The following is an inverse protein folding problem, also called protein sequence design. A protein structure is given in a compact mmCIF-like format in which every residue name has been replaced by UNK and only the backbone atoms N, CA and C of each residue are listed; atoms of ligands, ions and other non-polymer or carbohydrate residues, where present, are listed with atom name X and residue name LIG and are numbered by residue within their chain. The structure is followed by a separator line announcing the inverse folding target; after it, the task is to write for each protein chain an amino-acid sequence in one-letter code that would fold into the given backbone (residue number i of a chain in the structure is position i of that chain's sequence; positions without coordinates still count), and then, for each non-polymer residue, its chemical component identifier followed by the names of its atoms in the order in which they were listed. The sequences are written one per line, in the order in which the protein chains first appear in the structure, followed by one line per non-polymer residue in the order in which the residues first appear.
data_IF_386793328163
#
_entry.id   IF_386793328163
#
_cell.length_a   1.000
_cell.length_b   1.000
_cell.length_c   1.000
_cell.angle_alpha   90.00
_cell.angle_beta   90.00
_cell.angle_gamma   90.00
#
_symmetry.space_group_name_H-M   'P 1'
#
loop_
_entity.id
_entity.type
_entity.pdbx_description
1 polymer ?
#
# COMPACT_ATOMS: atom_id res chain seq x y z
N UNK A 1 41.50 16.86 0.79
CA UNK A 1 40.41 16.87 0.30
C UNK A 1 39.44 15.61 -0.39
N UNK A 2 38.83 14.94 -0.26
CA UNK A 2 38.31 13.80 -0.86
C UNK A 2 37.07 14.21 -1.13
N UNK A 3 36.63 14.05 -3.09
CA UNK A 3 35.58 14.46 -3.67
C UNK A 3 34.88 13.42 -2.99
N UNK A 4 33.71 13.85 -2.86
CA UNK A 4 32.34 13.39 -2.60
C UNK A 4 31.60 12.50 -4.32
N UNK A 5 31.84 11.43 -4.01
CA UNK A 5 31.20 10.72 -5.45
C UNK A 5 29.84 10.82 -5.59
N UNK A 6 29.28 11.82 -6.33
CA UNK A 6 28.01 11.95 -6.51
C UNK A 6 27.80 10.72 -7.49
N UNK A 7 26.89 9.68 -6.57
CA UNK A 7 26.68 8.43 -7.31
C UNK A 7 25.21 9.35 -8.15
N UNK A 8 24.63 9.12 -9.39
CA UNK A 8 23.89 9.61 -9.77
C UNK A 8 22.75 8.84 -9.22
N UNK A 9 21.96 9.08 -8.00
CA UNK A 9 20.85 8.37 -7.75
C UNK A 9 19.78 8.16 -8.64
N UNK A 10 19.04 7.06 -9.11
CA UNK A 10 18.08 6.58 -10.30
C UNK A 10 17.53 7.00 -9.56
N UNK A 11 16.62 8.40 -9.65
CA UNK A 11 15.66 8.73 -9.57
C UNK A 11 14.67 8.42 -10.78
N UNK A 12 13.94 7.49 -10.84
CA UNK A 12 12.83 7.34 -11.08
C UNK A 12 12.12 8.06 -11.18
N UNK A 13 11.66 9.39 -11.96
CA UNK A 13 10.82 10.51 -12.42
C UNK A 13 9.68 10.88 -11.50
N UNK A 14 10.15 11.20 -10.38
CA UNK A 14 8.55 11.85 -9.57
C UNK A 14 8.69 13.50 -9.39
N UNK A 15 7.72 14.36 -9.77
CA UNK A 15 7.45 15.49 -9.41
C UNK A 15 7.11 15.74 -8.06
N UNK A 16 7.72 16.59 -7.05
CA UNK A 16 6.98 16.64 -5.75
C UNK A 16 5.61 18.00 -5.89
N UNK A 17 4.32 17.43 -5.32
CA UNK A 17 3.96 18.73 -5.70
C UNK A 17 2.98 19.02 -4.02
N UNK A 18 1.83 20.14 -4.01
CA UNK A 18 1.28 19.49 -2.69
C UNK A 18 -0.31 19.86 -2.79
N UNK A 19 -0.56 18.84 -2.41
CA UNK A 19 -2.64 19.30 -2.88
C UNK A 19 -3.34 18.80 -1.76
N UNK A 20 -4.12 19.55 -1.05
CA UNK A 20 -4.77 19.22 -0.27
C UNK A 20 -5.96 18.40 0.64
N UNK A 21 -5.97 16.93 -0.27
CA UNK A 21 -6.18 15.99 0.18
C UNK A 21 -5.30 15.26 0.76
N UNK A 22 -4.07 15.30 0.61
CA UNK A 22 -3.30 14.42 1.10
C UNK A 22 -1.67 14.91 1.11
N UNK A 23 -1.95 16.11 1.27
CA UNK A 23 -0.37 16.71 1.62
C UNK A 23 0.31 16.85 -0.02
N UNK A 24 2.08 16.34 0.83
CA UNK A 24 3.20 16.03 -0.40
C UNK A 24 2.42 14.77 -1.16
N UNK A 25 2.58 14.81 -2.68
CA UNK A 25 2.86 13.83 -3.15
C UNK A 25 3.54 14.19 -4.27
N UNK A 26 4.04 12.86 -4.88
CA UNK A 26 4.63 12.71 -5.84
C UNK A 26 3.89 12.33 -7.12
N UNK A 27 4.45 12.86 -8.29
CA UNK A 27 3.37 12.88 -9.92
C UNK A 27 4.36 11.99 -10.29
N UNK A 28 4.33 10.99 -11.55
CA UNK A 28 5.07 10.41 -11.69
C UNK A 28 4.87 10.73 -13.67
N UNK A 29 5.77 11.13 -14.01
CA UNK A 29 6.13 11.55 -15.38
C UNK A 29 5.52 10.51 -16.52
N UNK A 30 4.67 9.40 -16.66
CA UNK A 30 4.05 8.69 -17.48
C UNK A 30 2.55 8.36 -16.98
N UNK A 31 1.93 9.56 -15.89
CA UNK A 31 0.63 9.61 -15.18
C UNK A 31 0.79 8.79 -13.85
N UNK A 32 -0.20 9.24 -13.03
CA UNK A 32 -0.23 8.37 -11.57
C UNK A 32 0.66 9.41 -10.75
N UNK A 33 0.49 8.64 -9.43
CA UNK A 33 1.06 9.85 -8.04
C UNK A 33 0.85 8.75 -6.76
N UNK A 34 1.48 9.17 -6.15
CA UNK A 34 1.81 8.54 -5.19
C UNK A 34 1.75 9.76 -3.93
N UNK A 35 1.29 8.77 -2.62
CA UNK A 35 1.72 9.86 -1.52
C UNK A 35 1.69 9.24 -0.01
N UNK A 36 2.43 9.67 0.98
CA UNK A 36 2.56 8.82 2.57
C UNK A 36 1.38 9.92 2.80
N UNK A 37 0.24 9.34 3.54
CA UNK A 37 -0.94 10.30 4.29
C UNK A 37 -1.81 9.44 4.99
N UNK A 38 -2.39 10.24 6.20
CA UNK A 38 -3.27 9.69 6.95
C UNK A 38 -4.74 9.58 6.36
N UNK A 39 -5.17 8.55 6.69
CA UNK A 39 -6.54 8.02 5.93
C UNK A 39 -7.52 7.67 6.42
N UNK A 40 -9.19 8.20 6.30
CA UNK A 40 -10.24 7.24 7.29
C UNK A 40 -9.96 7.56 8.55
N UNK A 41 -10.09 6.20 9.23
CA UNK A 41 -9.75 6.20 10.85
C UNK A 41 -8.38 5.95 11.67
N UNK A 42 -7.21 5.71 10.47
CA UNK A 42 -5.68 5.61 10.63
C UNK A 42 -5.18 6.39 11.57
N UNK A 43 -4.48 6.01 12.39
CA UNK A 43 -3.84 6.73 13.53
C UNK A 43 -2.06 6.75 12.85
N UNK A 44 -1.65 6.55 11.79
CA UNK A 44 -0.41 6.42 11.43
C UNK A 44 -1.01 6.45 9.61
N UNK A 45 0.52 7.26 9.38
CA UNK A 45 0.44 7.08 7.70
C UNK A 45 0.57 6.14 7.08
N UNK A 46 0.05 5.92 5.77
CA UNK A 46 0.15 4.63 5.08
C UNK A 46 0.20 5.21 3.08
N UNK A 47 1.18 4.70 2.26
CA UNK A 47 1.42 4.75 1.18
C UNK A 47 0.48 4.61 0.16
N UNK A 48 -0.17 6.00 -0.19
CA UNK A 48 -1.66 5.26 -1.69
C UNK A 48 -1.00 5.68 -2.97
N UNK A 49 -1.34 5.27 -3.41
CA UNK A 49 -1.30 5.73 -5.55
C UNK A 49 -2.49 5.73 -6.20
N UNK A 50 -2.47 6.15 -7.33
CA UNK A 50 -3.49 6.17 -7.75
C UNK A 50 -2.79 6.56 -9.25
N UNK A 51 -3.60 6.12 -10.76
CA UNK A 51 -3.93 6.68 -12.32
C UNK A 51 -4.26 7.80 -11.71
N UNK A 52 -3.31 8.50 -12.80
CA UNK A 52 -3.94 10.41 -12.88
C UNK A 52 -3.14 11.21 -12.74
N UNK A 53 -3.15 12.82 -12.71
CA UNK A 53 -2.07 13.49 -12.93
C UNK A 53 -2.21 14.24 -11.05
N UNK A 54 -3.08 14.18 -10.56
CA UNK A 54 -3.14 14.51 -9.00
C UNK A 54 -4.17 13.57 -7.96
N UNK A 55 -4.07 13.37 -6.83
CA UNK A 55 -5.52 13.46 -6.30
C UNK A 55 -6.19 13.88 -6.14
N UNK A 56 -7.86 12.68 -6.93
CA UNK A 56 -8.96 13.78 -6.46
C UNK A 56 -9.95 13.10 -5.29
N UNK A 57 -10.99 13.50 -5.31
CA UNK A 57 -11.93 13.44 -4.39
C UNK A 57 -12.99 11.44 -4.33
N UNK A 58 -12.91 10.95 -5.64
CA UNK A 58 -13.76 10.07 -6.04
C UNK A 58 -12.80 9.02 -5.33
N UNK A 59 -10.67 9.04 -5.88
CA UNK A 59 -10.05 8.26 -5.22
C UNK A 59 -10.09 8.43 -4.07
N UNK A 60 -9.94 9.46 -3.22
CA UNK A 60 -9.93 9.23 -1.93
C UNK A 60 -11.34 8.77 -1.30
N UNK A 61 -12.48 8.76 -1.69
CA UNK A 61 -13.60 8.26 -1.03
C UNK A 61 -13.48 6.56 -1.45
N UNK A 62 -12.71 6.29 -2.46
CA UNK A 62 -12.56 4.53 -2.99
C UNK A 62 -11.72 4.16 -1.39
N UNK A 63 -10.57 5.00 -1.77
CA UNK A 63 -9.35 4.03 -0.63
C UNK A 63 -10.18 4.09 0.57
N UNK A 64 -11.18 4.97 1.71
CA UNK A 64 -11.45 5.30 2.42
C UNK A 64 -12.77 3.91 2.11
N UNK A 65 -13.37 3.55 1.32
CA UNK A 65 -14.29 2.60 1.17
C UNK A 65 -13.42 1.10 1.35
N UNK A 66 -12.49 0.97 0.55
CA UNK A 66 -11.41 -0.43 0.64
C UNK A 66 -10.80 -0.35 2.65
N UNK A 67 -10.16 0.54 3.04
CA UNK A 67 -10.04 0.71 4.16
C UNK A 67 -10.99 0.13 5.36
N UNK A 68 -12.52 0.34 5.34
CA UNK A 68 -13.45 -0.16 6.08
C UNK A 68 -13.95 -0.95 5.60
N UNK A 69 -13.78 -1.54 4.69
CA UNK A 69 -14.04 -3.21 4.11
C UNK A 69 -12.28 -4.26 4.66
N UNK A 70 -11.82 -3.25 4.61
CA UNK A 70 -10.72 -4.42 5.17
C UNK A 70 -10.79 -5.42 6.11
N UNK A 71 -11.07 -5.40 7.10
CA UNK A 71 -11.24 -6.77 7.64
C UNK A 71 -11.95 -7.31 7.72
N UNK A 72 -13.56 -7.24 7.18
CA UNK A 72 -14.56 -8.22 6.63
C UNK A 72 -13.59 -8.83 5.16
N UNK A 73 -12.66 -7.48 4.22
CA UNK A 73 -11.84 -8.69 3.29
C UNK A 73 -10.94 -9.70 3.67
N UNK A 74 -10.48 -9.25 4.63
CA UNK A 74 -8.69 -10.09 4.94
C UNK A 74 -10.03 -11.22 6.23
N UNK A 75 -10.91 -11.51 7.24
CA UNK A 75 -11.52 -12.56 7.37
C UNK A 75 -12.10 -13.15 6.74
N UNK A 76 -12.59 -13.22 5.45
CA UNK A 76 -13.18 -14.00 4.27
C UNK A 76 -12.11 -14.67 3.49
N UNK A 77 -11.01 -13.74 3.49
CA UNK A 77 -9.54 -14.27 2.41
C UNK A 77 -9.20 -15.57 2.49
N UNK A 78 -8.48 -16.49 1.43
CA UNK A 78 -7.70 -18.08 1.95
C UNK A 78 -6.64 -17.48 1.82
N UNK A 79 -6.12 -16.23 2.54
CA UNK A 79 -4.65 -15.85 2.64
C UNK A 79 -4.06 -17.07 4.00
N UNK A 80 -3.11 -17.63 3.79
CA UNK A 80 -2.46 -18.39 4.95
C UNK A 80 -2.02 -17.69 6.07
N UNK A 81 -2.25 -18.32 7.50
CA UNK A 81 -1.90 -17.69 8.22
C UNK A 81 -0.06 -16.66 8.45
N UNK A 82 0.52 -18.20 8.01
CA UNK A 82 2.20 -17.60 7.67
C UNK A 82 2.23 -18.43 6.46
N UNK A 83 3.71 -17.55 5.98
CA UNK A 83 3.57 -18.06 4.35
C UNK A 83 4.85 -19.21 4.88
N UNK A 84 5.71 -19.54 5.52
CA UNK A 84 6.52 -20.63 6.03
C UNK A 84 6.26 -20.99 7.24
N UNK A 85 6.65 -22.38 8.11
CA UNK A 85 6.75 -22.71 9.60
C UNK A 85 8.11 -22.03 9.86
N UNK A 86 9.04 -21.70 9.56
CA UNK A 86 9.96 -20.96 9.70
C UNK A 86 9.97 -19.25 10.28
N UNK A 87 8.79 -18.84 9.07
CA UNK A 87 8.62 -17.53 9.80
C UNK A 87 7.26 -17.40 11.11
N UNK A 88 6.73 -18.10 10.86
CA UNK A 88 5.87 -18.17 12.03
C UNK A 88 6.23 -18.53 13.16
N UNK A 89 7.60 -19.11 12.95
CA UNK A 89 8.44 -19.58 14.11
C UNK A 89 9.05 -18.05 14.52
N UNK A 90 9.85 -17.47 13.75
CA UNK A 90 10.30 -15.75 13.96
C UNK A 90 8.76 -14.70 14.43
N UNK A 91 7.80 -15.43 14.17
CA UNK A 91 6.63 -14.21 14.41
C UNK A 91 5.50 -14.84 14.93
N UNK A 92 5.59 -15.42 16.38
CA UNK A 92 4.57 -16.20 16.98
C UNK A 92 3.26 -15.27 17.12
N UNK A 93 3.48 -14.23 17.75
CA UNK A 93 2.52 -13.09 17.99
C UNK A 93 1.75 -12.49 16.85
N UNK A 94 2.12 -12.76 15.58
CA UNK A 94 1.75 -12.08 14.35
C UNK A 94 0.20 -12.59 14.03
N UNK A 95 -0.75 -11.42 13.74
CA UNK A 95 -2.17 -11.78 13.22
C UNK A 95 -2.51 -11.00 11.97
N UNK A 96 -3.14 -11.26 11.11
CA UNK A 96 -3.26 -11.03 9.98
C UNK A 96 -4.29 -9.58 10.01
N UNK A 97 -5.13 -10.36 10.84
CA UNK A 97 -6.19 -8.78 11.71
C UNK A 97 -5.82 -7.64 11.92
N UNK A 98 -4.49 -7.83 12.52
CA UNK A 98 -3.95 -6.31 13.04
C UNK A 98 -2.90 -6.23 12.22
N UNK A 99 -2.69 -6.93 11.34
CA UNK A 99 -1.35 -6.18 10.08
C UNK A 99 -1.42 -5.07 10.03
N UNK A 100 -0.99 -3.84 10.18
CA UNK A 100 -1.18 -2.57 9.28
C UNK A 100 -1.14 -2.22 8.12
N UNK A 101 -1.73 -1.39 7.53
CA UNK A 101 -1.90 -1.33 5.67
C UNK A 101 -0.43 -0.50 5.67
N UNK A 102 0.70 -1.07 4.84
CA UNK A 102 1.79 -0.31 4.17
C UNK A 102 1.13 0.72 2.52
N UNK A 103 0.54 -0.44 2.25
CA UNK A 103 0.42 0.43 0.64
C UNK A 103 -1.08 0.20 0.49
N UNK A 104 -2.07 0.93 -0.38
CA UNK A 104 -2.95 0.86 -1.34
C UNK A 104 -2.44 1.43 -2.48
N UNK A 105 -3.01 0.61 -3.62
CA UNK A 105 -2.63 1.17 -5.08
C UNK A 105 -4.18 1.29 -5.57
N UNK A 106 -4.70 2.39 -6.32
CA UNK A 106 -6.07 1.92 -7.45
C UNK A 106 -5.66 1.85 -8.82
N UNK A 107 -6.04 1.18 -9.08
CA UNK A 107 -5.53 1.05 -10.61
C UNK A 107 -6.94 1.87 -11.17
N UNK A 108 -6.70 2.34 -12.88
CA UNK A 108 -7.74 3.13 -13.56
C UNK A 108 -8.99 1.89 -13.70
N UNK A 109 -8.87 0.78 -13.90
CA UNK A 109 -9.94 -0.10 -14.17
C UNK A 109 -10.82 0.17 -12.67
N UNK A 110 -10.56 0.90 -11.65
CA UNK A 110 -10.96 0.50 -10.51
C UNK A 110 -10.75 -0.56 -9.34
N UNK A 111 -9.82 -1.35 -10.18
CA UNK A 111 -9.12 -2.53 -8.71
C UNK A 111 -8.39 -2.05 -7.65
N UNK A 112 -7.96 -2.49 -6.87
CA UNK A 112 -6.93 -2.24 -6.25
C UNK A 112 -5.74 -3.41 -6.25
N UNK A 113 -4.66 -2.74 -5.72
CA UNK A 113 -3.50 -4.02 -4.50
C UNK A 113 -3.87 -2.89 -3.05
N UNK A 114 -3.56 -4.46 -2.35
CA UNK A 114 -3.27 -4.08 -1.07
C UNK A 114 -1.72 -4.62 -0.34
N UNK A 115 -1.02 -3.70 0.02
CA UNK A 115 -0.20 -4.18 0.67
C UNK A 115 -0.06 -4.26 2.34
N UNK A 116 0.26 -5.07 3.09
CA UNK A 116 -0.01 -5.19 4.50
C UNK A 116 1.80 -5.51 5.27
N UNK A 117 1.87 -5.13 6.17
CA UNK A 117 2.82 -4.71 6.90
C UNK A 117 2.70 -6.43 7.78
N UNK A 118 4.03 -7.05 7.80
CA UNK A 118 4.52 -8.42 8.31
C UNK A 118 5.66 -7.46 8.95
N UNK A 119 5.22 -7.57 10.65
CA UNK A 119 6.15 -7.16 11.68
C UNK A 119 7.21 -8.43 12.46
N UNK A 120 8.58 -8.45 12.62
CA UNK A 120 9.50 -7.57 11.73
C UNK A 120 9.27 -7.28 10.20
N UNK A 121 9.53 -6.20 9.57
CA UNK A 121 9.61 -5.85 8.00
C UNK A 121 11.05 -6.76 7.60
N UNK A 122 11.32 -7.85 6.81
CA UNK A 122 12.23 -8.05 6.61
C UNK A 122 12.16 -9.18 5.30
N UNK A 123 10.98 -10.34 5.45
CA UNK A 123 10.85 -11.37 4.32
C UNK A 123 9.85 -11.75 3.61
N UNK A 124 8.61 -11.70 4.18
CA UNK A 124 7.34 -11.62 3.76
C UNK A 124 6.18 -11.00 4.16
N UNK A 125 5.41 -10.17 3.26
CA UNK A 125 4.08 -9.54 3.57
C UNK A 125 2.75 -9.86 2.74
N UNK A 126 1.93 -9.98 3.52
CA UNK A 126 0.59 -10.25 2.51
C UNK A 126 0.21 -9.05 1.66
N UNK A 127 -0.24 -9.45 0.42
CA UNK A 127 -0.47 -9.07 -0.75
C UNK A 127 -2.10 -9.52 -1.05
N UNK A 128 -2.75 -8.32 -1.47
CA UNK A 128 -4.22 -8.62 -1.61
C UNK A 128 -4.64 -7.78 -3.14
N UNK A 129 -4.98 -8.44 -4.04
CA UNK A 129 -5.70 -7.81 -5.38
C UNK A 129 -7.28 -7.93 -5.12
N UNK A 130 -7.37 -6.86 -5.38
CA UNK A 130 -9.38 -6.47 -5.38
C UNK A 130 -9.90 -5.94 -6.28
N UNK A 131 -10.87 -7.07 -6.60
CA UNK A 131 -11.92 -5.97 -7.76
C UNK A 131 -12.31 -4.80 -7.64
N UNK A 132 -13.22 -3.99 -8.53
CA UNK A 132 -13.67 -2.85 -8.24
C UNK A 132 -14.87 -3.36 -7.12
N UNK A 133 -15.65 -4.12 -7.59
CA UNK A 133 -16.82 -4.84 -6.19
C UNK A 133 -16.01 -5.15 -4.90
N UNK A 134 -14.86 -4.79 -4.63
CA UNK A 134 -14.65 -5.31 -3.31
C UNK A 134 -13.95 -7.03 -3.10
N UNK A 135 -14.37 -7.63 -3.99
CA UNK A 135 -14.05 -9.07 -3.70
C UNK A 135 -12.30 -9.17 -3.84
N UNK A 136 -12.14 -10.42 -3.21
CA UNK A 136 -10.61 -10.69 -3.18
C UNK A 136 -10.53 -11.38 -4.40
N UNK A 137 -9.58 -11.46 -5.39
CA UNK A 137 -9.29 -11.96 -6.81
C UNK A 137 -8.00 -12.70 -6.41
N UNK A 138 -6.64 -12.16 -6.07
CA UNK A 138 -5.79 -12.93 -5.15
C UNK A 138 -5.15 -12.39 -4.19
N UNK A 139 -5.08 -13.34 -3.13
CA UNK A 139 -4.40 -13.26 -1.84
C UNK A 139 -3.34 -13.81 -1.63
N UNK A 140 -2.01 -13.67 -1.31
CA UNK A 140 -0.74 -14.21 -1.15
C UNK A 140 0.41 -13.84 -0.72
N UNK A 141 1.14 -14.40 -0.29
CA UNK A 141 2.47 -13.71 0.80
C UNK A 141 3.74 -13.32 -0.50
N UNK A 142 4.30 -12.14 -0.06
CA UNK A 142 4.98 -11.49 -1.34
C UNK A 142 5.97 -10.92 -0.68
N UNK A 143 7.39 -11.75 -1.56
CA UNK A 143 8.80 -10.99 -0.70
C UNK A 143 8.81 -9.67 -0.96
#
# INVERSE_FOLDING_TARGET
MTEQNNHPSSSLYFELHEHPLVGNYARRKHGGWRADTVLGDLDYPINIAAEGNEPDIAQMSRFKELIALLPEIIASSNLPDAPTEEWRSKHPNYRLLNAKISSLILYEEGSFFVRLDAYPEDDWAPGFDISPDFKVTLAEWGV
#
